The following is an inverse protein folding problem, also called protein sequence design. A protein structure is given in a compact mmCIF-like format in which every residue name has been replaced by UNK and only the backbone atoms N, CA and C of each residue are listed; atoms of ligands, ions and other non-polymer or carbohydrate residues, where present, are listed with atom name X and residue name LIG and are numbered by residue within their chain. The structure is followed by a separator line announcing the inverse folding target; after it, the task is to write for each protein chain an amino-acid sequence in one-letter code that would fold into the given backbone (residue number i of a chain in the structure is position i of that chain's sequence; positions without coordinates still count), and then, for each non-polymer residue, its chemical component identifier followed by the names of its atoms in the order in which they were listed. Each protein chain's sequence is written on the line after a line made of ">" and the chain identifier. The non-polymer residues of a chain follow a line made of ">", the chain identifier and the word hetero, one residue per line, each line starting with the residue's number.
data_IF_431743568035
#
_entry.id   IF_431743568035
#
_cell.length_a   1.000
_cell.length_b   1.000
_cell.length_c   1.000
_cell.angle_alpha   90.00
_cell.angle_beta   90.00
_cell.angle_gamma   90.00
#
_symmetry.space_group_name_H-M   'P 1'
#
loop_
_entity.id
_entity.type
_entity.pdbx_description
1 polymer ?
#
# COMPACT_ATOMS: atom_id res chain seq x y z
N UNK A 1 14.92 -28.83 -81.87
CA UNK A 1 13.21 -28.35 -81.90
C UNK A 1 13.20 -27.69 -80.44
N UNK A 2 13.36 -26.31 -81.10
CA UNK A 2 12.81 -25.19 -81.34
C UNK A 2 11.76 -24.87 -80.08
N UNK A 3 11.68 -23.97 -79.44
CA UNK A 3 10.61 -23.31 -78.92
C UNK A 3 11.29 -21.73 -78.62
N UNK A 4 10.74 -20.43 -79.08
CA UNK A 4 11.06 -19.22 -78.79
C UNK A 4 10.01 -18.47 -77.66
N UNK A 5 10.95 -17.76 -76.91
CA UNK A 5 10.57 -16.82 -76.14
C UNK A 5 9.71 -15.69 -76.64
N UNK A 6 8.79 -15.29 -75.80
CA UNK A 6 7.79 -14.08 -76.48
C UNK A 6 7.97 -12.60 -75.42
N UNK A 7 8.24 -11.66 -75.81
CA UNK A 7 8.71 -10.22 -75.47
C UNK A 7 8.72 -9.45 -73.94
N UNK A 8 9.58 -8.65 -73.86
CA UNK A 8 8.93 -7.42 -72.79
C UNK A 8 8.65 -6.55 -73.06
N UNK A 9 7.48 -6.39 -71.96
CA UNK A 9 6.52 -5.32 -71.61
C UNK A 9 6.93 -4.40 -70.90
N UNK A 10 7.66 -3.14 -71.11
CA UNK A 10 7.67 -1.98 -70.25
C UNK A 10 6.77 -1.44 -70.11
N UNK A 11 6.15 -0.90 -68.74
CA UNK A 11 4.89 -0.82 -68.30
C UNK A 11 5.77 0.02 -66.98
N UNK A 12 4.97 1.43 -67.06
CA UNK A 12 5.33 2.79 -66.18
C UNK A 12 5.43 2.06 -64.47
N UNK A 13 6.18 2.67 -63.75
CA UNK A 13 6.40 2.43 -62.22
C UNK A 13 4.76 3.66 -61.86
N UNK A 14 4.21 3.48 -60.84
CA UNK A 14 3.05 4.40 -60.26
C UNK A 14 3.73 4.93 -59.05
N UNK A 15 3.44 6.42 -59.37
CA UNK A 15 3.73 7.64 -58.16
C UNK A 15 3.45 6.81 -57.04
N UNK A 16 4.31 7.15 -56.33
CA UNK A 16 3.89 6.59 -54.43
C UNK A 16 3.46 8.15 -54.22
N UNK A 17 1.71 8.11 -53.68
CA UNK A 17 1.34 8.60 -53.08
C UNK A 17 1.27 8.53 -51.64
N UNK A 18 1.76 9.75 -51.30
CA UNK A 18 1.80 9.95 -49.30
C UNK A 18 0.68 9.63 -48.64
N UNK A 19 0.72 8.81 -47.52
CA UNK A 19 -0.47 8.71 -46.70
C UNK A 19 -0.43 10.21 -46.01
N UNK A 20 -1.88 10.72 -45.46
CA UNK A 20 -2.45 11.66 -44.87
C UNK A 20 -1.71 11.57 -43.70
N UNK A 21 -0.75 12.17 -42.51
CA UNK A 21 -0.60 12.58 -41.68
C UNK A 21 -1.49 11.75 -40.64
N UNK A 22 -0.99 10.48 -40.20
CA UNK A 22 -2.26 9.99 -39.01
C UNK A 22 -1.42 10.93 -37.72
N UNK A 23 -2.94 11.71 -36.77
CA UNK A 23 -2.50 11.80 -35.82
C UNK A 23 -2.15 11.03 -34.74
N UNK A 24 -0.63 11.04 -33.91
CA UNK A 24 -0.23 10.56 -33.33
C UNK A 24 -1.01 10.56 -31.91
N UNK A 25 -1.41 9.73 -31.52
CA UNK A 25 -2.73 9.63 -30.13
C UNK A 25 -1.25 9.23 -29.51
N UNK A 26 -1.27 10.72 -28.38
CA UNK A 26 -0.19 10.58 -27.51
C UNK A 26 -0.64 9.06 -26.34
N UNK A 27 0.37 8.44 -26.60
CA UNK A 27 0.33 7.56 -25.53
C UNK A 27 0.87 8.15 -23.77
N UNK A 28 -0.73 7.96 -23.06
CA UNK A 28 -0.56 8.55 -22.06
C UNK A 28 1.02 7.94 -21.17
N UNK A 29 1.82 8.84 -21.02
CA UNK A 29 2.87 8.57 -20.12
C UNK A 29 2.24 8.78 -18.71
N UNK A 30 2.61 7.57 -18.00
CA UNK A 30 2.29 7.68 -16.44
C UNK A 30 0.92 6.99 -16.33
N UNK A 31 0.90 5.74 -16.07
CA UNK A 31 0.03 4.97 -15.24
C UNK A 31 0.30 5.32 -13.96
N UNK A 32 -0.75 5.85 -13.37
CA UNK A 32 -1.02 6.01 -11.99
C UNK A 32 -1.75 5.26 -10.97
N UNK A 33 -0.67 3.94 -10.91
CA UNK A 33 -1.18 2.67 -10.21
C UNK A 33 -1.36 3.43 -8.73
N UNK A 34 -2.22 3.12 -7.79
CA UNK A 34 -2.11 3.79 -6.43
C UNK A 34 -1.10 3.06 -5.97
N UNK A 35 -0.80 4.22 -5.10
CA UNK A 35 0.56 3.45 -4.36
C UNK A 35 0.54 2.38 -3.71
N UNK A 36 1.30 1.47 -3.78
CA UNK A 36 0.72 0.15 -3.48
C UNK A 36 1.22 0.27 -1.31
N UNK A 37 -0.11 -0.05 -0.60
CA UNK A 37 0.11 0.24 0.76
C UNK A 37 1.53 -0.56 1.52
N UNK A 38 1.76 0.51 2.25
CA UNK A 38 2.72 -0.07 3.26
C UNK A 38 2.46 -1.46 3.37
N UNK A 39 3.72 -2.70 3.62
CA UNK A 39 3.45 -3.95 4.03
C UNK A 39 4.71 -4.41 4.97
N UNK A 40 4.07 -5.00 5.77
CA UNK A 40 5.04 -5.83 6.64
C UNK A 40 4.80 -7.73 6.44
N UNK A 41 5.43 -8.11 6.60
CA UNK A 41 5.48 -10.13 6.47
C UNK A 41 5.69 -10.62 8.06
N UNK A 42 4.69 -11.28 8.31
CA UNK A 42 4.50 -11.75 10.01
C UNK A 42 4.82 -12.97 9.44
N UNK A 43 5.33 -13.87 10.22
CA UNK A 43 5.26 -15.54 10.48
C UNK A 43 4.52 -15.83 11.57
N UNK A 44 3.15 -16.70 11.44
CA UNK A 44 2.58 -17.14 12.62
C UNK A 44 3.25 -18.56 13.39
N UNK A 45 3.69 -18.25 14.58
CA UNK A 45 4.50 -19.18 15.77
C UNK A 45 3.26 -19.91 16.40
N UNK A 46 3.74 -21.02 16.68
CA UNK A 46 3.30 -21.89 17.79
C UNK A 46 2.21 -21.10 18.99
N UNK A 47 2.57 -19.92 19.47
CA UNK A 47 2.65 -19.21 20.62
C UNK A 47 1.51 -17.95 19.72
N UNK A 48 1.47 -17.98 18.87
CA UNK A 48 0.04 -16.89 18.24
C UNK A 48 -0.84 -18.11 17.97
N UNK A 49 -1.37 -19.27 18.10
CA UNK A 49 -2.48 -20.04 17.95
C UNK A 49 -3.15 -20.04 19.30
N UNK A 50 -4.29 -20.42 19.33
CA UNK A 50 -5.31 -21.15 20.24
C UNK A 50 -5.53 -22.34 20.28
N UNK A 51 -6.47 -23.07 21.13
CA UNK A 51 -6.51 -24.32 21.37
C UNK A 51 -7.50 -24.61 20.06
N UNK A 52 -7.79 -23.74 19.31
CA UNK A 52 -9.01 -24.42 18.08
C UNK A 52 -7.59 -24.62 16.60
N UNK A 53 -6.46 -23.82 16.81
CA UNK A 53 -5.30 -24.33 15.84
C UNK A 53 -5.23 -23.43 14.56
N UNK A 54 -6.03 -21.95 15.17
CA UNK A 54 -5.77 -20.67 14.17
C UNK A 54 -4.99 -20.14 15.43
N UNK A 55 -5.01 -18.44 14.70
CA UNK A 55 -4.28 -17.28 15.46
C UNK A 55 -5.11 -17.07 16.22
N UNK A 56 -4.91 -16.69 17.41
CA UNK A 56 -5.63 -16.01 18.26
C UNK A 56 -5.76 -14.71 17.88
N UNK A 57 -7.17 -14.38 17.87
CA UNK A 57 -7.88 -13.16 17.46
C UNK A 57 -7.05 -11.88 18.40
N UNK A 58 -6.68 -11.60 19.06
CA UNK A 58 -6.14 -10.43 19.76
C UNK A 58 -4.67 -10.79 19.17
N UNK A 59 -4.02 -11.67 18.25
CA UNK A 59 -2.78 -11.55 17.94
C UNK A 59 -2.53 -10.35 16.37
N UNK A 60 -3.70 -10.12 16.34
CA UNK A 60 -3.94 -9.71 14.41
C UNK A 60 -3.39 -8.38 15.20
N UNK A 61 -4.31 -7.75 16.19
CA UNK A 61 -3.69 -6.19 17.00
C UNK A 61 -2.30 -5.98 17.04
N UNK A 62 -1.82 -7.05 17.30
CA UNK A 62 -0.10 -7.25 17.60
C UNK A 62 0.50 -6.79 16.56
N UNK A 63 -0.16 -7.43 15.49
CA UNK A 63 0.79 -7.48 14.12
C UNK A 63 0.54 -6.11 13.00
N UNK A 64 -0.76 -5.59 13.67
CA UNK A 64 -1.52 -4.82 12.46
C UNK A 64 -0.37 -3.52 13.63
N UNK A 65 -0.07 -3.51 14.99
CA UNK A 65 0.88 -2.58 15.84
C UNK A 65 2.25 -2.44 15.38
N UNK A 66 2.57 -3.60 15.15
CA UNK A 66 3.98 -3.75 14.63
C UNK A 66 4.11 -2.76 13.52
N UNK A 67 2.96 -3.22 12.29
CA UNK A 67 2.94 -3.00 10.62
C UNK A 67 2.82 -1.59 10.75
N UNK A 68 2.34 -0.79 11.80
CA UNK A 68 2.45 0.98 11.93
C UNK A 68 3.03 1.20 12.89
N UNK A 69 3.98 0.71 13.63
CA UNK A 69 4.96 0.99 13.78
C UNK A 69 6.59 1.49 12.60
N UNK A 70 6.79 0.16 12.16
CA UNK A 70 7.40 -0.38 10.70
C UNK A 70 6.97 1.13 9.74
N UNK A 71 6.32 1.41 9.64
CA UNK A 71 5.33 2.49 8.57
C UNK A 71 5.84 3.82 9.14
N UNK A 72 5.64 3.72 10.54
CA UNK A 72 6.07 5.65 10.80
C UNK A 72 7.68 5.33 10.50
N UNK A 73 8.51 4.30 11.05
CA UNK A 73 9.86 4.24 10.81
C UNK A 73 10.18 4.68 9.70
N UNK A 74 9.62 4.26 8.70
CA UNK A 74 9.72 3.98 7.13
C UNK A 74 9.49 5.20 6.80
N UNK A 75 8.52 6.23 6.99
CA UNK A 75 8.36 7.67 7.03
C UNK A 75 9.28 8.35 7.45
N UNK A 76 10.22 7.95 8.52
CA UNK A 76 11.13 8.89 8.89
C UNK A 76 11.18 9.44 10.72
N UNK A 77 9.83 8.59 11.03
CA UNK A 77 9.58 9.15 12.20
C UNK A 77 9.78 8.16 13.30
N UNK A 78 10.78 7.43 13.85
CA UNK A 78 11.14 6.50 14.97
C UNK A 78 10.17 6.84 15.96
N UNK A 79 9.35 6.13 16.46
CA UNK A 79 8.74 6.40 18.14
C UNK A 79 9.13 6.95 19.13
N UNK A 80 10.27 6.38 19.06
CA UNK A 80 10.89 6.55 20.50
C UNK A 80 11.97 8.29 20.33
N UNK A 81 12.34 8.69 19.14
CA UNK A 81 12.81 9.49 18.61
C UNK A 81 11.82 10.89 18.37
N UNK A 82 10.84 10.19 18.13
CA UNK A 82 9.52 11.23 17.99
C UNK A 82 9.19 11.68 19.28
N UNK A 83 8.99 11.00 20.04
CA UNK A 83 8.34 11.14 21.11
C UNK A 83 9.56 12.61 22.22
N UNK A 84 10.40 12.16 21.91
CA UNK A 84 11.85 12.95 22.78
C UNK A 84 12.01 14.27 21.95
N UNK A 85 11.38 14.62 20.89
CA UNK A 85 11.74 15.76 20.06
C UNK A 85 10.38 16.41 20.47
N UNK A 86 8.99 15.91 19.61
CA UNK A 86 8.15 16.48 19.58
C UNK A 86 7.14 16.59 21.04
N UNK A 87 7.47 15.16 22.30
CA UNK A 87 6.68 15.48 23.25
C UNK A 87 5.23 14.65 22.96
N UNK A 88 5.03 14.20 21.70
CA UNK A 88 3.88 14.07 21.47
C UNK A 88 3.74 11.97 21.39
N UNK A 89 2.72 11.20 21.65
CA UNK A 89 2.40 10.10 21.64
C UNK A 89 1.72 9.65 20.73
N UNK A 90 1.32 8.56 20.04
CA UNK A 90 0.27 8.19 19.44
C UNK A 90 -0.37 6.96 19.83
N UNK A 91 -1.54 6.84 20.46
CA UNK A 91 -2.42 6.07 20.98
C UNK A 91 -3.49 5.31 20.28
N UNK A 92 -4.06 4.26 20.18
CA UNK A 92 -5.36 3.91 19.86
C UNK A 92 -6.51 4.58 20.26
N UNK A 93 -7.23 4.95 19.77
CA UNK A 93 -8.53 5.67 19.77
C UNK A 93 -9.64 4.66 19.59
N UNK A 94 -9.36 4.25 18.42
CA UNK A 94 -11.03 3.40 18.29
C UNK A 94 -10.10 2.54 16.86
N UNK A 95 -11.13 1.30 17.12
CA UNK A 95 -10.35 0.27 16.52
C UNK A 95 -12.09 -0.63 16.02
N UNK A 96 -12.08 -0.83 14.37
CA UNK A 96 -12.97 -1.31 14.24
C UNK A 96 -12.54 -2.75 13.28
N UNK A 97 -12.72 -3.76 13.87
CA UNK A 97 -12.48 -5.07 12.92
C UNK A 97 -13.42 -6.47 12.49
N UNK A 98 -12.97 -6.65 11.58
CA UNK A 98 -13.65 -7.82 10.72
C UNK A 98 -12.74 -8.85 10.50
N UNK A 99 -13.31 -9.98 11.40
CA UNK A 99 -12.37 -11.54 10.93
C UNK A 99 -13.26 -12.19 9.91
N UNK A 100 -12.20 -11.97 9.04
CA UNK A 100 -12.84 -13.02 7.72
C UNK A 100 -12.57 -14.35 7.64
N UNK A 101 -11.24 -14.73 8.00
CA UNK A 101 -10.67 -16.29 7.38
C UNK A 101 -9.58 -16.49 9.00
N UNK A 102 -9.73 -17.38 9.17
CA UNK A 102 -8.47 -17.63 10.09
C UNK A 102 -7.50 -18.25 9.60
N UNK A 103 -6.16 -17.31 10.07
CA UNK A 103 -4.31 -17.87 9.56
C UNK A 103 -4.53 -18.48 10.77
N UNK A 104 -3.03 -19.39 10.68
CA UNK A 104 -2.87 -20.80 11.25
C UNK A 104 -1.26 -21.18 11.31
N UNK A 105 -0.76 -21.80 11.66
CA UNK A 105 0.33 -22.01 12.21
C UNK A 105 1.42 -22.11 10.83
N UNK A 106 2.43 -21.30 10.83
CA UNK A 106 3.35 -21.28 9.70
C UNK A 106 3.18 -20.39 8.31
N UNK A 107 1.61 -19.87 8.66
CA UNK A 107 1.15 -19.08 7.51
C UNK A 107 2.41 -17.47 7.44
N UNK A 108 2.63 -17.24 6.43
CA UNK A 108 2.65 -15.98 6.04
C UNK A 108 2.25 -15.12 5.73
N UNK A 109 2.27 -14.23 6.57
CA UNK A 109 1.05 -13.06 6.46
C UNK A 109 1.73 -11.35 6.25
N UNK A 110 0.56 -11.15 5.36
CA UNK A 110 0.97 -9.59 5.00
C UNK A 110 -0.01 -8.94 5.58
N UNK A 111 0.65 -7.76 6.46
CA UNK A 111 0.06 -7.08 7.51
C UNK A 111 0.02 -5.51 6.40
N UNK A 112 -1.23 -4.97 6.29
CA UNK A 112 -0.41 -3.48 5.03
C UNK A 112 -1.25 -2.10 6.52
N UNK A 113 -0.73 -1.59 5.74
CA UNK A 113 -0.91 0.18 6.70
C UNK A 113 -1.24 1.23 5.35
N UNK A 114 -2.66 1.61 4.81
CA UNK A 114 -2.91 2.31 4.39
C UNK A 114 -3.45 3.37 5.11
N UNK A 115 -2.86 4.84 5.31
CA UNK A 115 -3.73 6.26 6.04
C UNK A 115 -4.93 6.81 4.92
N UNK A 116 -5.53 6.33 5.37
CA UNK A 116 -7.05 6.99 4.59
C UNK A 116 -7.91 8.01 5.03
N UNK A 117 -7.48 8.84 6.07
CA UNK A 117 -7.85 10.37 6.27
C UNK A 117 -6.71 10.55 7.68
N UNK A 118 -6.49 11.98 7.34
CA UNK A 118 -6.13 12.40 8.23
C UNK A 118 -6.60 13.87 9.34
N UNK A 119 -6.42 14.12 10.26
CA UNK A 119 -7.21 14.56 10.84
C UNK A 119 -5.94 15.59 11.69
N UNK A 120 -6.81 16.98 12.36
CA UNK A 120 -5.89 17.93 12.91
C UNK A 120 -4.67 16.98 14.12
N UNK A 121 -5.73 16.12 14.67
CA UNK A 121 -5.07 15.48 15.94
C UNK A 121 -5.32 14.06 16.07
N UNK A 122 -5.38 13.38 14.83
CA UNK A 122 -5.98 12.20 14.58
C UNK A 122 -5.16 11.61 12.91
N UNK A 123 -5.07 10.00 13.13
CA UNK A 123 -4.59 9.18 11.71
C UNK A 123 -5.72 8.48 11.73
N UNK A 124 -6.31 7.83 10.50
CA UNK A 124 -7.02 6.85 10.20
C UNK A 124 -6.48 6.14 8.99
N UNK A 125 -6.10 4.71 9.51
CA UNK A 125 -5.49 4.17 8.75
C UNK A 125 -6.53 2.85 8.29
N UNK A 126 -6.59 2.17 7.25
CA UNK A 126 -7.18 0.82 7.10
C UNK A 126 -5.97 0.14 7.22
N UNK A 127 -6.35 -1.41 7.91
CA UNK A 127 -4.86 -2.47 7.84
C UNK A 127 -6.00 -3.38 7.09
N UNK A 128 -4.87 -4.76 6.61
CA UNK A 128 -5.88 -5.88 6.32
C UNK A 128 -4.49 -6.51 6.36
N UNK A 129 -4.89 -7.96 6.95
CA UNK A 129 -3.86 -9.12 7.59
C UNK A 129 -4.12 -9.96 6.30
N UNK A 130 -3.41 -10.26 5.34
CA UNK A 130 -3.41 -11.14 4.20
C UNK A 130 -2.81 -12.01 4.39
N UNK A 131 -3.27 -13.47 3.29
CA UNK A 131 -2.08 -14.96 3.46
C UNK A 131 -2.51 -14.75 1.30
N UNK A 132 -1.27 -14.17 1.00
CA UNK A 132 -1.29 -14.27 -0.39
C UNK A 132 -2.42 -12.99 -1.04
N UNK A 133 -3.43 -13.61 -2.09
CA UNK A 133 -4.62 -13.01 -2.23
C UNK A 133 -5.74 -12.65 -1.23
N UNK A 134 -5.72 -13.82 -0.40
CA UNK A 134 -6.72 -13.68 0.74
C UNK A 134 -6.91 -12.95 1.60
N UNK A 135 -8.10 -12.32 1.83
CA UNK A 135 -7.93 -11.00 3.50
C UNK A 135 -8.51 -11.44 4.38
N UNK A 136 -7.75 -11.79 5.71
CA UNK A 136 -8.07 -13.14 6.67
C UNK A 136 -8.95 -12.12 7.88
N UNK A 137 -8.10 -10.28 7.62
CA UNK A 137 -8.83 -9.62 8.91
C UNK A 137 -8.65 -8.56 8.20
N UNK A 138 -9.41 -7.40 8.18
CA UNK A 138 -9.67 -5.80 7.62
C UNK A 138 -9.86 -5.12 8.89
N UNK A 139 -9.41 -4.17 8.94
CA UNK A 139 -9.66 -2.85 10.18
C UNK A 139 -9.56 -1.84 9.74
N UNK A 140 -9.92 -0.81 10.86
CA UNK A 140 -10.03 0.81 10.37
C UNK A 140 -9.89 1.20 11.74
N UNK A 141 -8.48 1.29 11.93
CA UNK A 141 -7.65 1.99 13.44
C UNK A 141 -7.62 3.63 13.31
N UNK A 142 -8.01 4.18 13.99
CA UNK A 142 -7.92 5.68 14.29
C UNK A 142 -6.75 5.71 15.85
N UNK A 143 -5.77 6.48 15.38
CA UNK A 143 -5.07 6.89 16.04
C UNK A 143 -5.32 8.16 16.78
N UNK A 144 -5.24 8.52 18.36
CA UNK A 144 -4.83 9.92 18.71
C UNK A 144 -3.62 10.55 18.93
N UNK A 145 -3.19 11.54 18.68
CA UNK A 145 -2.32 12.13 18.63
C UNK A 145 -2.24 12.84 20.06
N UNK A 146 -1.39 12.98 21.27
CA UNK A 146 -1.27 13.43 22.54
C UNK A 146 -0.16 13.40 22.80
N UNK A 147 -0.50 14.86 23.45
CA UNK A 147 1.20 15.22 24.36
C UNK A 147 1.45 14.18 25.17
N UNK A 148 2.44 13.91 25.83
CA UNK A 148 2.99 12.61 26.54
C UNK A 148 3.33 12.90 28.04
N UNK A 149 3.40 14.27 28.48
CA UNK A 149 3.46 14.60 29.17
C UNK A 149 1.64 14.77 30.20
N UNK A 150 0.66 15.57 29.22
CA UNK A 150 -0.27 15.77 29.98
C UNK A 150 -1.89 14.93 29.63
N UNK A 151 -1.30 14.21 28.67
CA UNK A 151 -2.06 12.91 28.23
C UNK A 151 -3.27 13.57 27.24
N UNK A 152 -3.49 14.86 26.85
CA UNK A 152 -4.79 15.35 26.03
C UNK A 152 -4.11 15.67 24.68
N UNK A 153 -5.44 14.97 23.83
CA UNK A 153 -4.92 15.29 22.23
C UNK A 153 -4.84 16.93 22.09
N UNK A 154 -3.72 16.51 21.11
CA UNK A 154 -2.72 17.72 20.95
C UNK A 154 -2.84 17.76 19.10
N UNK A 155 -2.30 18.98 18.22
CA UNK A 155 -2.41 19.00 17.17
C UNK A 155 -0.98 18.14 16.45
N UNK A 156 -1.09 17.05 15.92
CA UNK A 156 -0.44 16.62 15.31
C UNK A 156 1.27 17.58 14.79
N UNK A 157 2.44 17.13 14.94
CA UNK A 157 3.48 17.67 14.15
C UNK A 157 3.30 18.06 12.87
N UNK A 158 3.59 19.42 12.91
CA UNK A 158 3.45 19.90 11.05
C UNK A 158 4.47 19.14 9.92
N UNK A 159 5.98 18.45 10.26
CA UNK A 159 6.23 17.80 9.71
C UNK A 159 5.88 16.31 9.03
N UNK A 160 5.40 15.68 10.03
CA UNK A 160 4.79 14.42 9.87
C UNK A 160 3.52 14.60 9.13
N UNK A 161 2.89 15.89 9.59
CA UNK A 161 1.74 15.82 8.80
C UNK A 161 1.54 16.08 7.51
N UNK A 162 2.80 16.74 7.13
CA UNK A 162 3.02 17.39 5.57
C UNK A 162 4.09 16.46 5.11
N UNK A 163 4.44 15.25 5.61
CA UNK A 163 5.12 13.95 5.26
C UNK A 163 3.83 12.63 4.62
N UNK A 164 2.59 12.99 5.70
CA UNK A 164 1.91 11.80 5.31
C UNK A 164 0.64 12.29 4.19
N UNK A 165 0.66 13.52 4.09
CA UNK A 165 0.00 13.99 3.25
C UNK A 165 0.39 14.02 1.87
N UNK A 166 1.54 13.82 1.64
CA UNK A 166 2.24 13.69 0.79
C UNK A 166 3.07 12.58 0.22
N UNK A 167 2.98 11.71 0.86
CA UNK A 167 3.74 10.43 0.68
C UNK A 167 4.57 9.98 -0.38
N UNK A 168 6.41 10.03 -0.33
CA UNK A 168 7.16 9.98 -1.53
C UNK A 168 7.06 8.65 -2.31
#
# INVERSE_FOLDING_TARGET
>A
MSAAGPPRDHRAAPTSRRPPGGKRRAVPIGGDQPAQPFRVTVRVYYEDTDAAGVVYYANYLKYMERARTEWLEAQGFPLAAFEREHGVVFVVHRCEIDFLQPGRLNDALDVTVEPVKLGAATIKARQDVRRGADVLTSALVTLACLDAARWRPVRMPSDLAAKLENPA
#
